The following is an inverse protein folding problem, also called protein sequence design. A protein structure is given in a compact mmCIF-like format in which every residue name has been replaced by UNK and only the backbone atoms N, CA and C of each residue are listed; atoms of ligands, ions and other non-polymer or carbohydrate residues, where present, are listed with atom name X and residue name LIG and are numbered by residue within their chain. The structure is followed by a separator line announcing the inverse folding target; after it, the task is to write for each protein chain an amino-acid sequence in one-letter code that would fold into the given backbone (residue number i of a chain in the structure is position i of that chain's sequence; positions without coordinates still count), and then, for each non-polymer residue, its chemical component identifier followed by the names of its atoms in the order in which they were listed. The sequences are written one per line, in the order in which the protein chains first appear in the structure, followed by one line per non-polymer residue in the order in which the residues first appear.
data_IF_773712287304
#
_entry.id   IF_773712287304
#
_cell.length_a   1.000
_cell.length_b   1.000
_cell.length_c   1.000
_cell.angle_alpha   90.00
_cell.angle_beta   90.00
_cell.angle_gamma   90.00
#
_symmetry.space_group_name_H-M   'P 1'
#
loop_
_entity.id
_entity.type
_entity.pdbx_description
1 polymer ?
#
# COMPACT_ATOMS: atom_id res chain seq x y z
N UNK A 1 15.89 15.15 4.80
CA UNK A 1 15.28 14.12 3.31
C UNK A 1 14.13 13.46 4.36
N UNK A 2 14.48 12.76 5.24
CA UNK A 2 12.91 11.77 5.79
C UNK A 2 12.01 12.81 6.49
N UNK A 3 12.46 13.79 7.37
CA UNK A 3 11.79 14.53 8.28
C UNK A 3 10.91 15.59 7.15
N UNK A 4 11.52 15.99 6.00
CA UNK A 4 10.83 16.88 5.22
C UNK A 4 9.85 15.69 4.08
N UNK A 5 10.21 14.51 3.97
CA UNK A 5 9.13 13.78 3.15
C UNK A 5 7.63 13.35 4.15
N UNK A 6 8.38 13.01 5.39
CA UNK A 6 6.55 12.69 6.23
C UNK A 6 6.11 13.53 6.13
N UNK A 7 6.29 14.91 5.73
CA UNK A 7 5.55 16.07 6.38
C UNK A 7 4.89 16.35 4.86
N UNK A 8 5.31 16.40 3.86
CA UNK A 8 4.90 16.84 2.47
C UNK A 8 4.67 16.17 1.47
N UNK A 9 5.19 14.58 1.73
CA UNK A 9 4.65 13.60 1.07
C UNK A 9 3.40 12.83 0.88
N UNK A 10 2.64 12.95 0.15
CA UNK A 10 1.24 12.08 -0.38
C UNK A 10 1.37 10.47 0.14
N UNK A 11 0.91 10.09 0.82
CA UNK A 11 0.82 8.59 1.12
C UNK A 11 -0.06 8.22 0.51
N UNK A 12 0.59 6.64 -0.01
CA UNK A 12 -0.09 5.42 -1.16
C UNK A 12 0.06 4.27 -0.53
N UNK A 13 -0.98 3.12 -1.10
CA UNK A 13 -1.18 2.19 -0.87
C UNK A 13 -0.02 1.09 -1.70
N UNK A 14 1.13 0.57 -1.63
CA UNK A 14 1.33 -0.07 -2.55
C UNK A 14 1.71 -1.53 -1.82
N UNK A 15 1.51 -2.97 -2.66
CA UNK A 15 1.80 -4.34 -2.32
C UNK A 15 3.03 -4.76 -2.89
N UNK A 16 4.02 -4.91 -2.99
CA UNK A 16 5.40 -5.16 -2.91
C UNK A 16 5.28 -6.77 -3.40
N UNK A 17 4.86 -7.50 -2.23
CA UNK A 17 5.12 -9.03 -2.29
C UNK A 17 3.30 -9.49 -1.83
N UNK A 18 2.67 -9.47 -3.42
CA UNK A 18 1.14 -9.36 -3.32
C UNK A 18 0.95 -11.19 -2.31
N UNK A 19 -0.10 -10.96 -1.88
CA UNK A 19 -0.75 -12.54 -1.43
C UNK A 19 -2.35 -12.25 -1.32
N UNK A 20 -2.73 -12.80 -1.89
CA UNK A 20 -4.34 -13.01 -2.45
C UNK A 20 -4.73 -12.76 -0.86
N UNK A 21 -6.29 -11.98 -0.72
CA UNK A 21 -7.37 -12.26 0.45
C UNK A 21 -8.50 -12.17 -0.65
N UNK A 22 -9.27 -12.70 -0.27
CA UNK A 22 -10.91 -13.35 -0.78
C UNK A 22 -11.72 -13.41 0.47
N UNK A 23 -12.65 -11.64 0.49
CA UNK A 23 -14.16 -12.00 1.95
C UNK A 23 -14.82 -12.36 1.44
N UNK A 24 -14.82 -13.79 2.04
CA UNK A 24 -16.03 -14.48 1.43
C UNK A 24 -17.21 -14.18 1.99
N UNK A 25 -17.71 -13.62 3.02
CA UNK A 25 -18.85 -12.61 3.29
C UNK A 25 -18.85 -10.99 2.87
N UNK A 26 -18.00 -10.44 2.00
CA UNK A 26 -18.24 -9.61 1.03
C UNK A 26 -19.01 -9.90 -0.18
N UNK A 27 -20.35 -9.32 -0.74
CA UNK A 27 -20.79 -9.62 -1.60
C UNK A 27 -20.15 -9.33 -3.53
N UNK A 28 -20.40 -10.72 -4.07
CA UNK A 28 -19.68 -10.46 -5.09
C UNK A 28 -20.05 -9.26 -5.96
N UNK A 29 -19.00 -8.90 -7.14
CA UNK A 29 -19.45 -7.73 -7.66
C UNK A 29 -19.47 -6.33 -6.95
N UNK A 30 -19.83 -6.24 -6.03
CA UNK A 30 -19.93 -4.81 -5.19
C UNK A 30 -18.45 -4.17 -5.09
N UNK A 31 -18.59 -2.97 -5.17
CA UNK A 31 -17.19 -2.16 -5.32
C UNK A 31 -17.89 -1.12 -4.05
N UNK A 32 -17.14 -0.53 -3.27
CA UNK A 32 -17.42 0.90 -2.41
C UNK A 32 -15.79 1.50 -2.77
N UNK A 33 -16.43 2.92 -2.51
CA UNK A 33 -15.12 3.64 -2.08
C UNK A 33 -14.59 4.08 -0.75
N UNK A 34 -14.08 3.99 0.03
CA UNK A 34 -13.36 4.54 1.44
C UNK A 34 -12.51 5.74 1.36
N UNK A 35 -12.90 6.15 1.77
CA UNK A 35 -11.63 7.31 2.04
C UNK A 35 -10.61 7.53 3.02
N UNK A 36 -9.65 7.77 2.43
CA UNK A 36 -8.26 7.71 3.22
C UNK A 36 -7.28 9.14 2.88
N UNK A 37 -7.29 9.48 4.36
CA UNK A 37 -6.38 10.62 4.12
C UNK A 37 -5.14 10.50 3.46
N UNK A 38 -4.47 11.50 2.86
CA UNK A 38 -3.44 11.58 2.27
C UNK A 38 -2.16 11.82 2.85
N UNK A 39 -1.78 12.31 3.90
CA UNK A 39 -1.55 12.87 5.31
C UNK A 39 -1.84 13.12 6.62
N UNK A 40 -1.94 12.03 7.44
CA UNK A 40 -1.89 12.17 8.94
C UNK A 40 -1.16 13.46 9.49
N UNK A 41 0.09 13.99 9.13
CA UNK A 41 0.58 15.08 9.30
C UNK A 41 0.27 16.52 8.87
N UNK A 42 -0.36 16.39 7.91
CA UNK A 42 -0.94 17.42 6.86
C UNK A 42 -2.34 17.94 6.88
N UNK A 43 -3.25 17.71 7.79
CA UNK A 43 -4.80 17.73 7.78
C UNK A 43 -5.27 18.60 6.04
N UNK A 44 -4.91 19.37 6.02
CA UNK A 44 -4.95 20.27 4.72
C UNK A 44 -4.89 19.37 3.12
N UNK A 45 -4.15 18.24 3.27
CA UNK A 45 -3.69 17.23 2.17
C UNK A 45 -4.58 16.91 1.81
N UNK A 46 -5.99 16.44 2.60
CA UNK A 46 -7.12 16.10 2.13
C UNK A 46 -7.23 14.42 2.50
N UNK A 47 -8.24 13.98 1.29
CA UNK A 47 -8.36 12.71 1.40
C UNK A 47 -8.70 12.06 0.30
N UNK A 48 -8.78 10.84 0.03
CA UNK A 48 -8.78 10.57 -1.64
C UNK A 48 -9.54 9.10 -1.52
N UNK A 49 -10.64 8.79 -2.47
CA UNK A 49 -10.96 7.64 -2.38
C UNK A 49 -10.39 6.43 -2.79
N UNK A 50 -10.69 5.20 -2.45
CA UNK A 50 -9.87 3.75 -2.44
C UNK A 50 -11.02 3.21 -2.86
N UNK A 51 -10.78 1.99 -3.82
CA UNK A 51 -12.04 1.04 -4.11
C UNK A 51 -11.82 -0.24 -3.82
N UNK A 52 -12.34 -0.56 -2.50
CA UNK A 52 -12.81 -1.66 -1.50
C UNK A 52 -13.46 -2.46 -2.51
N UNK A 53 -12.95 -4.28 -2.55
CA UNK A 53 -13.70 -4.73 -2.97
C UNK A 53 -13.86 -6.52 -2.56
N UNK A 54 -14.20 -7.27 -3.06
CA UNK A 54 -14.37 -9.05 -2.32
C UNK A 54 -12.80 -9.05 -2.19
N UNK A 55 -12.04 -9.17 -3.18
CA UNK A 55 -10.77 -9.52 -3.56
C UNK A 55 -9.78 -8.27 -3.29
N UNK A 56 -8.67 -8.21 -2.71
CA UNK A 56 -7.94 -7.79 -1.87
C UNK A 56 -6.36 -8.50 -2.16
N UNK A 57 -5.52 -7.48 -2.46
CA UNK A 57 -3.80 -7.42 -1.90
C UNK A 57 -3.51 -7.34 -1.04
N UNK A 58 -2.26 -7.93 -0.33
CA UNK A 58 -1.59 -7.63 1.17
C UNK A 58 -0.27 -8.00 1.01
N UNK A 59 0.19 -7.53 1.76
CA UNK A 59 1.70 -8.13 1.75
C UNK A 59 1.81 -9.73 2.42
N UNK A 60 2.63 -10.41 1.31
CA UNK A 60 2.79 -11.59 1.55
C UNK A 60 3.63 -11.71 3.29
N UNK A 61 4.43 -10.95 4.11
CA UNK A 61 4.70 -10.95 5.23
C UNK A 61 4.10 -10.04 5.97
N UNK A 62 2.80 -9.92 5.81
CA UNK A 62 2.03 -9.89 6.96
C UNK A 62 0.90 -10.49 7.29
N UNK A 63 1.42 -11.66 6.43
CA UNK A 63 0.46 -13.24 6.88
C UNK A 63 1.64 -14.36 7.53
N UNK A 64 1.32 -15.03 8.44
CA UNK A 64 1.96 -15.84 8.93
C UNK A 64 1.61 -16.77 9.94
N UNK A 65 1.34 -18.34 9.27
CA UNK A 65 0.59 -19.72 9.70
C UNK A 65 1.15 -19.91 11.19
N UNK A 66 2.18 -19.79 11.14
CA UNK A 66 2.61 -20.30 12.71
C UNK A 66 3.81 -18.94 13.14
N UNK A 67 2.34 -17.69 14.02
CA UNK A 67 2.82 -16.66 14.07
C UNK A 67 3.65 -16.71 15.61
N UNK A 68 5.22 -16.09 15.96
CA UNK A 68 5.42 -16.11 16.85
C UNK A 68 4.72 -14.68 17.89
N UNK A 69 5.27 -14.87 19.02
CA UNK A 69 3.84 -13.94 20.22
C UNK A 69 3.99 -12.55 19.76
N UNK A 70 5.33 -12.34 19.07
CA UNK A 70 5.53 -10.88 18.76
C UNK A 70 5.08 -10.34 17.38
N UNK A 71 4.34 -11.46 16.65
CA UNK A 71 3.49 -11.02 15.61
C UNK A 71 2.29 -11.10 15.34
N UNK A 72 1.54 -9.61 15.17
CA UNK A 72 0.77 -8.94 15.11
C UNK A 72 -0.01 -9.16 14.00
N UNK A 73 0.27 -9.33 13.37
CA UNK A 73 -0.03 -9.29 11.76
C UNK A 73 -1.48 -9.95 11.75
N UNK A 74 -1.55 -10.74 10.34
CA UNK A 74 -2.52 -11.95 9.78
C UNK A 74 -1.86 -13.20 10.06
N UNK A 75 -2.74 -14.16 10.67
CA UNK A 75 -2.82 -15.21 11.28
C UNK A 75 -4.10 -15.98 11.13
N UNK A 76 -4.05 -17.37 10.99
CA UNK A 76 -5.09 -17.74 11.34
C UNK A 76 -5.96 -17.87 12.41
N UNK A 77 -7.25 -17.70 12.28
CA UNK A 77 -7.83 -16.78 13.59
C UNK A 77 -8.12 -15.92 14.29
N UNK A 78 -6.71 -15.05 13.70
CA UNK A 78 -6.48 -13.82 14.10
C UNK A 78 -7.37 -12.56 13.33
N UNK A 79 -7.61 -11.57 14.39
CA UNK A 79 -8.23 -10.58 13.13
C UNK A 79 -7.01 -9.22 13.04
N UNK A 80 -7.30 -8.34 11.95
CA UNK A 80 -6.51 -7.39 12.09
C UNK A 80 -7.72 -6.37 11.19
N UNK A 81 -6.98 -4.76 11.16
CA UNK A 81 -7.49 -3.92 10.73
C UNK A 81 -6.81 -3.36 9.31
N UNK A 82 -7.76 -3.52 8.76
CA UNK A 82 -7.55 -2.56 7.28
C UNK A 82 -7.16 -1.26 7.09
N UNK A 83 -6.22 -1.00 6.54
CA UNK A 83 -6.38 0.69 6.57
C UNK A 83 -7.12 1.17 5.91
N UNK A 84 -8.04 2.16 6.93
CA UNK A 84 -9.48 3.01 6.53
C UNK A 84 -10.46 2.12 6.35
N UNK A 85 -10.31 0.88 6.26
CA UNK A 85 -11.54 0.34 5.73
C UNK A 85 -11.66 -0.63 6.94
N UNK A 86 -12.11 -2.13 7.00
CA UNK A 86 -12.96 -2.81 8.00
C UNK A 86 -11.48 -3.77 8.78
N UNK A 87 -11.95 -4.04 9.91
CA UNK A 87 -11.32 -5.44 10.43
C UNK A 87 -11.63 -6.64 9.74
N UNK A 88 -10.90 -8.09 9.29
CA UNK A 88 -10.58 -9.03 8.83
C UNK A 88 -10.09 -9.84 9.44
N UNK A 89 -10.92 -11.49 9.52
CA UNK A 89 -10.45 -12.33 10.06
C UNK A 89 -9.78 -13.48 9.03
N UNK A 90 -8.76 -14.09 9.27
CA UNK A 90 -8.60 -15.43 8.24
C UNK A 90 -8.79 -16.60 8.82
N UNK A 91 -9.92 -16.73 7.88
CA UNK A 91 -10.91 -18.54 8.03
C UNK A 91 -10.08 -19.62 8.12
N UNK A 92 -9.28 -19.46 6.55
CA UNK A 92 -8.71 -20.75 5.89
C UNK A 92 -7.69 -20.12 4.75
N UNK A 93 -6.53 -21.12 4.58
CA UNK A 93 -5.41 -21.05 4.39
C UNK A 93 -5.25 -21.39 2.81
N UNK A 94 -5.27 -20.98 1.91
CA UNK A 94 -4.89 -21.95 0.63
C UNK A 94 -3.65 -21.93 -0.33
N UNK A 95 -3.19 -23.52 -0.20
CA UNK A 95 -1.99 -23.31 -0.88
C UNK A 95 -1.90 -24.02 -1.51
N UNK A 96 -1.28 -23.80 -2.71
CA UNK A 96 -0.54 -24.78 -3.93
C UNK A 96 0.24 -26.33 -3.28
N UNK A 97 0.16 -27.17 -4.66
CA UNK A 97 0.68 -28.03 -4.69
C UNK A 97 2.16 -27.91 -4.34
N UNK A 98 2.94 -27.19 -3.78
CA UNK A 98 4.14 -26.89 -3.28
C UNK A 98 4.14 -26.70 -2.08
N UNK A 99 2.81 -26.35 -1.42
CA UNK A 99 2.92 -26.15 0.02
C UNK A 99 3.35 -24.26 0.35
N UNK A 100 2.76 -23.59 -0.78
CA UNK A 100 3.46 -22.27 -0.92
C UNK A 100 1.77 -21.63 -0.37
N UNK A 101 1.72 -20.91 0.46
CA UNK A 101 0.40 -20.28 0.98
C UNK A 101 -0.11 -19.08 -0.28
N UNK A 102 -0.98 -19.48 -1.53
CA UNK A 102 -1.37 -18.70 -2.64
C UNK A 102 -2.72 -17.47 -2.28
N UNK A 103 -3.49 -18.23 -1.43
CA UNK A 103 -4.79 -17.21 -1.02
C UNK A 103 -5.30 -17.38 0.14
N UNK A 104 -5.56 -16.54 0.88
CA UNK A 104 -6.04 -16.29 2.14
C UNK A 104 -7.80 -15.81 2.06
N UNK A 105 -8.69 -16.89 3.06
CA UNK A 105 -9.98 -16.90 2.54
C UNK A 105 -10.36 -15.99 4.22
N UNK A 106 -11.11 -14.69 4.21
CA UNK A 106 -11.45 -13.93 5.85
C UNK A 106 -12.65 -13.77 5.62
N UNK A 107 -13.39 -13.28 6.68
CA UNK A 107 -14.06 -12.65 6.75
C UNK A 107 -14.03 -11.16 7.30
N UNK A 108 -14.61 -10.30 6.76
CA UNK A 108 -14.83 -8.67 7.05
C UNK A 108 -15.90 -8.54 8.30
N UNK A 109 -16.05 -7.45 9.06
CA UNK A 109 -16.73 -7.25 10.35
C UNK A 109 -17.66 -5.88 9.39
N UNK A 110 -18.57 -5.64 9.33
CA UNK A 110 -19.29 -4.28 8.28
C UNK A 110 -19.93 -3.37 9.61
N UNK A 111 -19.64 -3.49 11.06
CA UNK A 111 -20.08 -3.05 11.40
C UNK A 111 -18.73 -1.70 12.02
N UNK A 112 -17.16 -1.98 11.49
CA UNK A 112 -16.23 -1.53 12.06
C UNK A 112 -15.78 -0.55 10.28
N UNK A 113 -16.32 -0.20 9.44
CA UNK A 113 -16.23 0.87 8.94
C UNK A 113 -15.77 1.85 8.69
N UNK A 114 -14.16 1.99 8.58
CA UNK A 114 -13.30 3.30 9.09
C UNK A 114 -12.38 2.95 9.97
N UNK A 115 -12.36 1.41 10.92
CA UNK A 115 -11.22 1.18 11.46
C UNK A 115 -11.67 1.56 12.53
N UNK A 116 -12.76 1.63 13.37
CA UNK A 116 -13.51 1.58 14.79
C UNK A 116 -14.38 0.64 14.94
N UNK A 117 -14.30 -0.05 15.92
CA UNK A 117 -15.33 -1.16 16.24
C UNK A 117 -16.34 -0.64 17.34
N UNK A 118 -17.74 -0.95 17.79
CA UNK A 118 -18.62 -0.63 18.27
C UNK A 118 -18.35 -1.31 19.48
N UNK A 119 -17.95 -2.52 19.34
CA UNK A 119 -17.95 -3.11 20.70
C UNK A 119 -16.24 -3.15 21.71
N UNK A 120 -15.84 -2.05 20.80
CA UNK A 120 -14.45 -1.89 21.50
C UNK A 120 -13.24 -2.61 20.77
N UNK A 121 -13.33 -3.26 20.31
CA UNK A 121 -12.39 -4.46 19.87
C UNK A 121 -11.03 -3.33 19.34
N UNK A 122 -9.90 -3.22 19.75
CA UNK A 122 -8.74 -3.04 18.59
C UNK A 122 -7.70 -3.91 18.69
N UNK A 123 -7.86 -4.17 17.19
CA UNK A 123 -6.45 -5.22 16.92
C UNK A 123 -5.41 -4.64 16.63
N UNK A 124 -4.25 -5.34 17.21
CA UNK A 124 -3.31 -4.69 17.42
C UNK A 124 -2.30 -4.65 16.38
N UNK A 125 -2.83 -4.62 14.72
CA UNK A 125 -2.26 -3.99 13.77
C UNK A 125 -2.77 -3.87 12.99
N UNK A 126 -2.24 -2.55 11.63
CA UNK A 126 -3.09 -2.16 10.35
C UNK A 126 -2.01 -2.56 9.73
N UNK A 127 -3.14 -3.10 8.53
CA UNK A 127 -2.76 -3.75 6.88
C UNK A 127 -2.65 -2.25 6.02
N UNK A 128 -1.71 -2.30 5.29
CA UNK A 128 -2.38 -1.76 3.85
C UNK A 128 -2.65 -2.59 2.77
N UNK A 129 -3.01 -1.79 2.18
CA UNK A 129 -3.98 -3.59 1.20
C UNK A 129 -4.31 -2.56 0.06
N UNK A 130 -4.58 -3.01 -1.39
CA UNK A 130 -5.31 -2.19 -2.79
C UNK A 130 -6.26 -3.76 -3.52
N UNK A 131 -7.28 -3.26 -3.56
CA UNK A 131 -8.15 -4.05 -4.48
C UNK A 131 -7.93 -4.70 -5.72
N UNK A 132 -7.90 -6.13 -6.00
CA UNK A 132 -7.16 -7.22 -6.82
C UNK A 132 -7.96 -6.11 -8.46
N UNK A 133 -9.32 -6.40 -8.46
CA UNK A 133 -9.67 -6.07 -9.49
C UNK A 133 -9.18 -4.41 -10.31
N UNK A 134 -8.89 -3.55 -9.42
CA UNK A 134 -8.74 -1.43 -9.20
C UNK A 134 -7.05 -1.50 -9.58
N UNK A 135 -5.97 -2.07 -9.06
CA UNK A 135 -5.00 -1.98 -8.47
C UNK A 135 -4.08 -1.86 -10.01
N UNK A 136 -3.10 -1.20 -10.71
CA UNK A 136 -2.32 -1.43 -11.37
C UNK A 136 -1.00 -2.36 -10.71
N UNK A 137 -0.58 -2.81 -11.97
CA UNK A 137 1.08 -3.30 -11.84
C UNK A 137 2.12 -2.59 -11.94
N UNK A 138 2.81 -2.69 -11.18
CA UNK A 138 3.83 -1.79 -11.38
C UNK A 138 5.19 -2.06 -11.04
N UNK A 139 6.22 -1.93 -11.34
CA UNK A 139 7.90 -2.25 -11.13
C UNK A 139 8.21 -1.28 -10.28
N UNK A 140 8.45 -1.88 -9.08
CA UNK A 140 9.19 -1.04 -7.75
C UNK A 140 10.80 -2.08 -8.03
N UNK A 141 11.78 -0.50 -8.21
CA UNK A 141 13.02 -0.80 -7.67
C UNK A 141 14.09 -0.77 -6.50
N UNK A 142 13.81 -1.51 -5.38
CA UNK A 142 14.02 -1.06 -4.56
C UNK A 142 15.85 0.01 -4.14
N UNK A 143 15.76 0.80 -3.96
CA UNK A 143 17.15 1.97 -3.49
C UNK A 143 18.08 1.19 -2.52
N UNK A 144 18.60 0.42 -3.40
CA UNK A 144 20.33 -0.37 -2.59
C UNK A 144 21.23 1.04 -2.59
N UNK A 145 21.59 1.10 -0.77
CA UNK A 145 22.44 1.69 -0.72
C UNK A 145 23.90 1.43 -1.44
N UNK A 146 24.24 2.48 -1.75
CA UNK A 146 25.48 2.60 -2.87
C UNK A 146 26.72 1.58 -1.59
N UNK A 147 26.95 0.59 -1.89
CA UNK A 147 28.33 -0.24 -1.14
C UNK A 147 29.43 0.93 -1.08
N UNK A 148 29.42 0.95 0.46
CA UNK A 148 30.50 2.00 0.91
C UNK A 148 31.87 0.94 0.52
N UNK A 149 32.22 1.28 -0.20
CA UNK A 149 33.70 0.37 -0.60
C UNK A 149 34.70 0.54 0.93
N UNK A 150 33.73 -0.51 1.29
CA UNK A 150 35.36 -1.40 2.76
C UNK A 150 36.22 -2.26 1.38
N UNK A 151 37.08 -1.71 1.62
CA UNK A 151 38.69 -2.35 1.02
C UNK A 151 38.67 -3.60 1.73
N UNK A 152 37.85 -4.78 1.21
CA UNK A 152 38.00 -6.24 1.14
C UNK A 152 39.72 -6.53 0.58
N UNK A 153 40.28 -7.06 1.24
CA UNK A 153 41.60 -8.14 0.69
C UNK A 153 40.40 -9.38 0.28
N UNK A 154 40.23 -10.23 -0.53
CA UNK A 154 39.81 -10.99 -1.32
C UNK A 154 39.70 -12.19 -0.92
N UNK A 155 38.72 -12.42 -0.31
CA UNK A 155 38.36 -14.37 -0.29
C UNK A 155 37.88 -14.48 -1.80
N UNK A 156 37.63 -15.29 -2.15
CA UNK A 156 37.12 -16.36 -3.42
C UNK A 156 36.39 -17.24 -2.73
N UNK A 157 34.68 -17.11 -2.88
CA UNK A 157 33.89 -18.09 -2.33
C UNK A 157 32.27 -17.94 -3.12
N UNK A 158 32.25 -19.06 -3.98
CA UNK A 158 31.12 -19.60 -4.28
C UNK A 158 29.46 -19.08 -4.39
N UNK A 159 29.02 -18.03 -5.10
CA UNK A 159 27.89 -17.33 -5.57
C UNK A 159 27.13 -18.97 -5.71
N UNK A 160 26.25 -19.06 -4.81
CA UNK A 160 25.20 -19.90 -5.16
C UNK A 160 23.85 -19.39 -5.72
N UNK A 161 23.52 -19.49 -6.88
CA UNK A 161 22.40 -18.95 -7.84
C UNK A 161 21.50 -19.61 -6.44
N UNK A 162 20.36 -18.69 -6.36
CA UNK A 162 19.16 -18.94 -5.33
C UNK A 162 18.04 -18.63 -6.95
N UNK A 163 17.58 -19.98 -7.19
CA UNK A 163 16.40 -20.41 -8.01
C UNK A 163 14.92 -19.17 -7.42
N UNK A 164 14.94 -19.14 -8.25
CA UNK A 164 13.51 -18.19 -8.66
C UNK A 164 12.47 -18.29 -8.17
N UNK A 165 12.16 -17.29 -6.72
CA UNK A 165 11.00 -16.89 -6.19
C UNK A 165 9.86 -16.24 -7.84
N UNK A 166 8.95 -17.12 -7.88
CA UNK A 166 7.94 -16.48 -8.45
C UNK A 166 7.27 -15.10 -7.94
N UNK A 167 8.07 -13.88 -7.89
CA UNK A 167 7.38 -12.48 -7.61
C UNK A 167 6.53 -12.13 -8.86
N UNK A 168 5.44 -12.39 -8.30
CA UNK A 168 4.45 -11.63 -8.65
C UNK A 168 4.65 -10.35 -9.00
N UNK A 169 4.20 -9.21 -9.82
CA UNK A 169 4.29 -7.92 -9.88
C UNK A 169 4.04 -7.01 -8.56
N UNK A 170 4.70 -6.18 -8.49
CA UNK A 170 3.86 -5.06 -7.58
C UNK A 170 2.39 -4.37 -7.72
N UNK A 171 1.85 -4.19 -6.88
CA UNK A 171 0.42 -3.81 -7.15
C UNK A 171 0.29 -2.41 -6.51
N UNK A 172 -0.29 -1.09 -7.39
CA UNK A 172 -0.04 -0.12 -6.63
C UNK A 172 -2.09 0.27 -6.51
N UNK A 173 -2.15 1.07 -5.92
CA UNK A 173 -3.91 1.98 -6.00
C UNK A 173 -3.72 3.08 -7.14
N UNK A 174 -4.87 2.87 -7.66
CA UNK A 174 -4.60 3.93 -8.57
C UNK A 174 -4.71 5.56 -8.04
N UNK A 175 -4.08 6.31 -9.19
CA UNK A 175 -4.03 7.60 -9.02
C UNK A 175 -5.33 8.27 -9.32
N UNK A 176 -6.45 8.74 -8.26
CA UNK A 176 -7.68 9.34 -8.77
C UNK A 176 -7.73 10.46 -10.02
N UNK A 177 -8.17 10.40 -11.28
CA UNK A 177 -7.67 11.67 -11.89
C UNK A 177 -8.53 12.75 -10.99
N UNK A 178 -7.92 13.95 -10.47
CA UNK A 178 -8.56 15.57 -10.35
C UNK A 178 -9.40 15.35 -11.12
N UNK A 179 -10.98 16.35 -10.80
CA UNK A 179 -12.28 16.47 -11.51
C UNK A 179 -11.56 17.96 -12.23
N UNK A 180 -11.67 17.92 -13.29
CA UNK A 180 -11.51 19.05 -13.90
C UNK A 180 -12.41 20.09 -13.58
N UNK A 181 -12.47 21.37 -12.27
CA UNK A 181 -12.92 22.03 -12.09
C UNK A 181 -12.93 23.03 -12.80
N UNK A 182 -13.32 23.60 -13.94
CA UNK A 182 -13.41 24.72 -14.89
C UNK A 182 -14.42 25.79 -13.56
N UNK A 183 -13.55 26.81 -12.81
CA UNK A 183 -13.79 27.71 -11.96
C UNK A 183 -13.49 29.34 -13.65
N UNK A 184 -14.85 29.55 -14.47
CA UNK A 184 -15.06 30.76 -14.29
C UNK A 184 -15.53 31.58 -13.28
N UNK A 185 -14.34 32.44 -13.00
CA UNK A 185 -14.82 33.60 -12.19
C UNK A 185 -13.82 34.74 -11.97
N UNK A 186 -14.65 35.78 -12.70
CA UNK A 186 -13.90 37.12 -13.11
C UNK A 186 -12.74 38.01 -12.40
N UNK A 187 -11.71 38.65 -12.65
CA UNK A 187 -11.63 40.07 -12.59
C UNK A 187 -11.37 40.53 -11.38
N UNK A 188 -10.14 40.49 -10.69
CA UNK A 188 -9.40 41.74 -10.94
C UNK A 188 -7.73 41.96 -10.79
N UNK A 189 -7.69 43.27 -11.29
CA UNK A 189 -5.83 43.75 -11.71
C UNK A 189 -5.37 44.19 -10.48
N UNK A 190 -4.03 43.75 -10.08
CA UNK A 190 -3.02 44.44 -10.69
C UNK A 190 -1.94 44.27 -10.27
N UNK A 191 -0.48 44.12 -10.51
CA UNK A 191 0.78 43.77 -9.63
C UNK A 191 2.06 43.25 -9.91
N UNK A 192 3.01 43.74 -11.28
CA UNK A 192 3.71 42.99 -11.82
C UNK A 192 4.91 43.58 -10.19
N UNK A 193 5.81 42.29 -10.36
CA UNK A 193 7.37 42.21 -10.21
C UNK A 193 8.04 40.92 -10.66
N UNK A 194 9.16 40.83 -11.65
CA UNK A 194 9.90 39.80 -11.87
C UNK A 194 11.03 39.46 -10.93
N UNK A 195 11.35 38.39 -10.05
CA UNK A 195 12.62 38.43 -10.22
C UNK A 195 13.15 36.89 -11.01
N UNK A 196 13.84 36.74 -11.63
CA UNK A 196 14.67 35.21 -12.28
C UNK A 196 15.56 35.31 -10.76
N UNK A 197 15.57 34.75 -10.86
CA UNK A 197 16.67 33.30 -9.71
C UNK A 197 16.92 32.10 -10.47
N UNK A 198 17.69 31.39 -11.23
CA UNK A 198 18.00 30.05 -11.56
C UNK A 198 18.21 29.31 -10.69
N UNK A 199 17.45 27.97 -10.88
CA UNK A 199 17.56 26.85 -10.09
C UNK A 199 17.46 25.67 -11.12
N UNK A 200 18.40 25.10 -11.52
CA UNK A 200 18.79 23.95 -12.90
C UNK A 200 18.66 22.72 -11.91
N UNK A 201 17.79 21.69 -12.15
CA UNK A 201 17.76 20.12 -11.98
C UNK A 201 17.31 19.82 -10.47
N UNK A 202 15.98 18.95 -10.29
CA UNK A 202 16.18 17.64 -11.04
C UNK A 202 14.47 16.55 -11.15
N UNK A 203 14.22 16.95 -12.06
CA UNK A 203 12.38 16.34 -12.36
C UNK A 203 12.87 15.14 -12.70
N UNK A 204 12.57 13.83 -11.44
CA UNK A 204 12.51 12.59 -11.68
C UNK A 204 11.32 12.43 -11.53
N UNK A 205 10.66 12.71 -13.55
CA UNK A 205 9.93 12.02 -14.12
C UNK A 205 9.32 10.26 -14.05
N UNK A 206 8.83 9.78 -13.25
CA UNK A 206 8.12 8.38 -13.49
C UNK A 206 7.66 8.90 -15.08
N UNK A 207 8.04 8.18 -16.08
CA UNK A 207 7.34 8.19 -17.32
C UNK A 207 6.93 6.31 -17.15
N UNK A 208 5.47 6.48 -17.37
CA UNK A 208 4.78 5.53 -17.69
C UNK A 208 4.60 5.40 -19.35
N UNK A 209 5.34 4.06 -19.83
CA UNK A 209 5.00 3.93 -21.25
C UNK A 209 3.25 4.27 -21.92
#
# INVERSE_FOLDING_TARGET
MRDVLNRTAPRRMAVLRPLKVVLTNYPEGQVEEVEVGNNPEDPAAGTRKVAFARELWIERDDFMEDPPKKFFRLAPGREVRLRAAYFITCQEVVKDPTGQVVELRCTYDPATRGGGAPDGRSPKATLHWVSAAHAHPAEARPDRPARRRARAVRAAGLLRRRSGEHSRSPRLQPHGHAARHVGEGAGQRLGRRRTETDTETDTCTCMLP
#
